data_IF_221474084530
#
_entry.id   IF_221474084530
#
_cell.length_a   1.000
_cell.length_b   1.000
_cell.length_c   1.000
_cell.angle_alpha   90.00
_cell.angle_beta   90.00
_cell.angle_gamma   90.00
#
_symmetry.space_group_name_H-M   'P 1'
#
loop_
_entity.id
_entity.type
_entity.pdbx_description
1 polymer ?
#
# COMPACT_ATOMS: atom_id res chain seq x y z
N UNK A 1 8.76 -18.30 -3.54
CA UNK A 1 8.99 -17.18 -3.52
C UNK A 1 7.45 -16.72 -3.61
N UNK A 2 6.66 -16.68 -3.26
CA UNK A 2 5.13 -16.30 -3.03
C UNK A 2 5.13 -15.04 -2.80
N UNK A 3 4.87 -13.89 -3.25
CA UNK A 3 4.15 -12.18 -2.65
C UNK A 3 5.54 -11.21 -2.29
N UNK A 4 6.04 -11.12 -2.94
CA UNK A 4 6.83 -9.88 -3.19
C UNK A 4 6.32 -8.92 -4.04
N UNK A 5 5.32 -8.85 -4.09
CA UNK A 5 4.55 -7.63 -4.85
C UNK A 5 3.70 -6.82 -3.85
N UNK A 6 3.75 -5.37 -4.59
CA UNK A 6 3.04 -4.52 -3.97
C UNK A 6 2.06 -3.89 -5.00
N UNK A 7 0.82 -3.90 -4.77
CA UNK A 7 -0.19 -3.59 -5.82
C UNK A 7 -0.41 -1.44 -5.64
N UNK A 8 -0.70 -1.17 -6.93
CA UNK A 8 -0.80 0.08 -6.79
C UNK A 8 -1.99 0.01 -7.03
N UNK A 9 -3.20 1.00 -6.24
CA UNK A 9 -4.30 0.77 -6.80
C UNK A 9 -4.82 2.50 -6.40
N UNK A 10 -5.71 3.26 -6.98
CA UNK A 10 -6.59 3.92 -6.64
C UNK A 10 -8.07 3.97 -6.53
N UNK A 11 -8.70 2.81 -6.59
CA UNK A 11 -10.02 2.50 -6.30
C UNK A 11 -10.22 2.50 -4.86
N UNK A 12 -11.13 2.82 -4.34
CA UNK A 12 -11.38 2.81 -2.54
C UNK A 12 -11.89 1.42 -2.25
N UNK A 13 -12.40 0.30 -3.12
CA UNK A 13 -13.00 -0.69 -2.48
C UNK A 13 -11.91 -2.03 -2.33
N UNK A 14 -10.95 -1.96 -2.81
CA UNK A 14 -9.36 -2.69 -2.30
C UNK A 14 -9.36 -3.25 -0.79
N UNK A 15 -9.88 -1.97 -0.15
CA UNK A 15 -9.15 -2.40 1.51
C UNK A 15 -10.13 -3.55 2.07
N UNK A 16 -11.23 -3.24 1.55
CA UNK A 16 -12.24 -4.37 1.83
C UNK A 16 -12.27 -5.38 1.51
N UNK A 17 -11.81 -5.61 0.12
CA UNK A 17 -10.84 -6.94 -0.86
C UNK A 17 -10.24 -7.75 0.17
N UNK A 18 -9.40 -6.78 0.29
CA UNK A 18 -8.24 -7.00 0.89
C UNK A 18 -8.27 -8.04 2.42
N UNK A 19 -9.96 -7.32 2.98
CA UNK A 19 -9.95 -7.99 4.28
C UNK A 19 -10.49 -9.06 4.35
N UNK A 20 -10.92 -9.58 3.30
CA UNK A 20 -11.62 -10.87 3.16
C UNK A 20 -10.58 -12.04 2.46
N UNK A 21 -9.43 -11.72 1.89
CA UNK A 21 -8.56 -12.55 1.45
C UNK A 21 -7.60 -12.44 2.56
N UNK A 22 -7.90 -13.78 3.70
CA UNK A 22 -6.96 -13.82 4.72
C UNK A 22 -6.00 -14.32 5.06
N UNK A 23 -5.13 -14.57 4.21
CA UNK A 23 -4.12 -15.92 4.33
C UNK A 23 -2.45 -15.34 3.33
N UNK A 24 -2.42 -14.76 2.45
CA UNK A 24 -1.24 -14.08 1.42
C UNK A 24 -1.72 -13.26 0.46
N UNK A 25 -2.38 -12.02 1.06
CA UNK A 25 -2.59 -10.94 0.56
C UNK A 25 -0.80 -9.92 0.31
N UNK A 26 -1.09 -9.84 -0.65
CA UNK A 26 0.39 -8.82 -0.86
C UNK A 26 0.09 -7.73 -0.84
N UNK A 27 1.18 -6.83 -0.08
CA UNK A 27 1.30 -5.09 0.15
C UNK A 27 0.44 -4.52 -0.94
N UNK A 28 -0.26 -3.61 0.05
CA UNK A 28 -0.86 -2.37 -1.11
C UNK A 28 -0.56 -1.24 -0.41
N UNK A 29 -0.31 -0.58 -1.90
CA UNK A 29 -0.45 1.31 -2.03
C UNK A 29 -1.58 1.72 -2.49
N UNK A 30 -2.72 2.19 -1.56
CA UNK A 30 -3.64 3.00 -2.19
C UNK A 30 -3.19 4.14 -2.32
N UNK A 31 -3.02 5.04 -3.47
CA UNK A 31 -3.34 6.60 -3.97
C UNK A 31 -4.70 7.33 -3.93
N UNK A 32 -4.64 8.18 -2.93
CA UNK A 32 -6.04 8.64 -2.99
C UNK A 32 -5.81 9.82 -2.74
N UNK A 33 -5.07 10.78 -4.05
CA UNK A 33 -4.76 12.18 -4.67
C UNK A 33 -5.56 12.29 -6.14
N UNK A 34 -5.80 13.67 -6.27
CA UNK A 34 -6.46 13.62 -7.57
C UNK A 34 -5.29 14.10 -8.75
N UNK A 35 -4.07 14.10 -7.84
CA UNK A 35 -2.95 14.65 -8.60
C UNK A 35 -2.09 13.34 -9.03
N UNK A 36 -2.33 12.66 -10.04
CA UNK A 36 -1.90 11.39 -10.10
C UNK A 36 -0.71 11.78 -11.32
N UNK A 37 -0.13 12.63 -11.59
CA UNK A 37 0.83 12.88 -12.25
C UNK A 37 2.18 11.74 -11.85
N UNK A 38 3.15 11.03 -12.45
CA UNK A 38 4.31 10.14 -11.91
C UNK A 38 4.72 11.06 -11.30
N UNK A 39 5.14 12.27 -11.66
CA UNK A 39 6.65 12.66 -11.45
C UNK A 39 6.00 13.86 -9.85
N UNK A 40 4.93 14.01 -9.61
CA UNK A 40 4.51 14.49 -8.74
C UNK A 40 4.34 13.72 -7.11
N UNK A 41 4.05 12.37 -7.55
CA UNK A 41 3.50 11.29 -6.97
C UNK A 41 4.71 10.33 -6.87
N UNK A 42 5.44 10.12 -7.32
CA UNK A 42 6.28 9.13 -7.54
C UNK A 42 7.07 9.23 -6.69
N UNK A 43 7.76 10.74 -6.38
CA UNK A 43 9.07 10.35 -5.21
C UNK A 43 8.29 10.42 -3.67
N UNK A 44 6.82 10.37 -3.47
CA UNK A 44 6.03 10.22 -2.47
C UNK A 44 5.81 8.69 -2.31
N UNK A 45 5.52 7.97 -3.24
CA UNK A 45 5.63 6.28 -3.53
C UNK A 45 7.49 5.80 -3.04
N UNK A 46 7.91 6.62 -3.35
CA UNK A 46 9.45 5.42 -3.69
C UNK A 46 10.08 5.76 -2.03
N UNK A 47 9.70 7.08 -1.39
CA UNK A 47 9.96 7.62 -0.07
C UNK A 47 9.10 6.48 0.75
N UNK A 48 7.95 6.12 0.78
CA UNK A 48 6.90 5.36 1.38
C UNK A 48 7.59 3.72 1.02
N UNK A 49 8.19 3.39 0.15
CA UNK A 49 8.51 2.32 0.05
C UNK A 49 9.97 1.78 0.72
N UNK A 50 10.99 3.05 0.73
CA UNK A 50 11.81 3.13 1.07
C UNK A 50 11.76 3.26 3.21
N UNK A 51 11.13 3.77 3.44
CA UNK A 51 10.53 4.21 5.02
C UNK A 51 9.88 3.08 5.56
N UNK A 52 9.12 2.33 4.73
CA UNK A 52 7.81 1.58 5.01
C UNK A 52 8.15 -0.16 4.82
N UNK A 53 10.14 -0.40 3.89
CA UNK A 53 10.34 -2.03 3.47
C UNK A 53 9.43 -2.98 4.64
N UNK A 54 9.82 -2.77 6.09
CA UNK A 54 9.81 -4.36 6.92
C UNK A 54 8.52 -3.88 7.10
N UNK A 55 7.53 -2.75 6.73
CA UNK A 55 6.28 -3.35 7.12
C UNK A 55 5.27 -3.66 5.54
N UNK A 56 6.20 -3.24 4.46
CA UNK A 56 5.40 -4.21 3.64
C UNK A 56 5.86 -5.38 3.23
N UNK A 57 7.03 -5.65 3.42
CA UNK A 57 7.88 -7.62 3.87
C UNK A 57 6.39 -8.19 4.44
N UNK A 58 6.34 -7.73 6.08
CA UNK A 58 5.46 -8.31 6.92
C UNK A 58 3.72 -8.33 6.29
N UNK A 59 3.55 -7.34 5.28
CA UNK A 59 2.21 -7.02 4.66
C UNK A 59 1.36 -6.47 4.88
N UNK A 60 1.45 -5.06 4.57
CA UNK A 60 0.32 -3.86 4.82
C UNK A 60 -0.15 -2.98 3.78
N UNK A 61 -0.84 -2.29 3.87
CA UNK A 61 -1.87 -0.86 3.66
C UNK A 61 -1.11 -0.20 4.04
N UNK A 62 -0.45 0.94 2.87
CA UNK A 62 -0.22 2.09 2.83
C UNK A 62 -1.10 3.03 1.66
N UNK A 63 -1.88 4.33 2.55
CA UNK A 63 -2.78 5.14 1.64
C UNK A 63 -2.10 6.59 1.72
N UNK A 64 -1.84 6.97 0.71
CA UNK A 64 -0.49 8.42 -0.09
C UNK A 64 -2.22 9.54 -0.09
N UNK A 65 -1.67 10.43 0.47
CA UNK A 65 -2.64 11.31 -0.06
C UNK A 65 -1.81 12.73 -0.01
N UNK A 66 -2.57 13.64 -0.46
CA UNK A 66 -2.12 15.40 -0.34
C UNK A 66 -1.20 15.17 0.68
N UNK A 67 -1.52 15.14 1.72
CA UNK A 67 -1.23 15.88 3.34
C UNK A 67 -0.58 14.69 3.79
N UNK A 68 -0.51 13.38 3.87
CA UNK A 68 0.07 12.86 4.37
C UNK A 68 0.08 11.33 3.85
N UNK A 69 1.00 10.50 3.87
CA UNK A 69 1.12 8.75 3.65
C UNK A 69 0.75 8.40 5.27
N UNK A 70 -0.13 6.98 5.39
CA UNK A 70 -0.27 6.43 6.32
C UNK A 70 -0.46 5.26 6.34
N UNK A 71 0.53 4.42 7.44
CA UNK A 71 0.66 3.12 6.90
C UNK A 71 -0.20 2.53 8.13
N UNK A 72 -0.82 1.06 7.69
CA UNK A 72 -1.25 0.42 8.48
C UNK A 72 -0.51 -1.12 8.44
N UNK A 73 -0.40 -1.87 9.20
CA UNK A 73 -0.13 -3.29 8.96
C UNK A 73 -1.47 -4.51 8.61
N UNK A 74 -1.64 -5.32 8.01
CA UNK A 74 -2.92 -5.75 8.19
C UNK A 74 -2.94 -6.73 9.02
N UNK A 75 -3.71 -7.45 9.59
CA UNK A 75 -4.48 -8.48 10.54
C UNK A 75 -3.66 -9.49 9.96
N UNK A 76 -2.57 -9.80 9.32
CA UNK A 76 -1.96 -11.51 9.40
C UNK A 76 -1.80 -12.02 10.23
N UNK A 77 -2.16 -13.18 10.35
CA UNK A 77 -2.37 -14.63 10.66
C UNK A 77 -0.71 -15.17 10.54
N UNK A 78 0.05 -15.65 11.56
CA UNK A 78 0.93 -16.32 10.57
C UNK A 78 0.38 -17.72 10.28
#
# INVERSE_FOLDING_TARGET
>A
MKNNHIIFIHDLDFGTILSNTLNNSPSVIQIRTQKINPEEIGNTILSALNNFEKHFIEGAIAVINDKKTRIKILPLKK
#
